data_IF_718728127940
#
_entry.id   IF_718728127940
#
_cell.length_a   1.000
_cell.length_b   1.000
_cell.length_c   1.000
_cell.angle_alpha   90.00
_cell.angle_beta   90.00
_cell.angle_gamma   90.00
#
_symmetry.space_group_name_H-M   'P 1'
#
loop_
_entity.id
_entity.type
_entity.pdbx_description
1 polymer ?
#
# COMPACT_ATOMS: atom_id res chain seq x y z
N UNK A 1 -1.91 13.03 -52.29
CA UNK A 1 -1.63 12.31 -51.29
C UNK A 1 -1.92 10.76 -51.27
N UNK A 2 -0.69 10.42 -51.41
CA UNK A 2 -0.68 8.94 -52.14
C UNK A 2 -0.92 8.29 -50.77
N UNK A 3 -1.71 7.33 -50.92
CA UNK A 3 -2.29 6.17 -50.30
C UNK A 3 -1.15 5.24 -50.60
N UNK A 4 -0.50 4.18 -49.88
CA UNK A 4 0.25 3.11 -50.51
C UNK A 4 -0.93 2.03 -49.97
N UNK A 5 -1.79 1.34 -50.67
CA UNK A 5 -2.40 -0.52 -50.30
C UNK A 5 -1.35 -1.18 -51.15
N UNK A 6 -0.18 -1.39 -50.13
CA UNK A 6 0.84 -2.75 -50.51
C UNK A 6 -0.62 -4.33 -49.94
N UNK A 7 -0.39 -5.40 -50.87
CA UNK A 7 -1.52 -6.37 -51.30
C UNK A 7 -2.44 -5.87 -51.77
N UNK A 8 -1.80 -6.19 -53.24
CA UNK A 8 -2.73 -6.90 -54.53
C UNK A 8 -2.44 -8.09 -54.57
N UNK A 9 -3.65 -9.35 -54.22
CA UNK A 9 -3.30 -10.28 -54.50
C UNK A 9 -3.62 -10.94 -56.14
N UNK A 10 -2.37 -11.10 -56.88
CA UNK A 10 -2.36 -11.64 -58.03
C UNK A 10 -3.20 -13.24 -58.16
N UNK A 11 -4.60 -13.55 -59.09
CA UNK A 11 -5.06 -14.54 -58.95
C UNK A 11 -4.29 -14.81 -60.48
N UNK A 12 -3.96 -16.47 -60.65
CA UNK A 12 -3.61 -16.86 -61.63
C UNK A 12 -5.38 -17.92 -62.00
N UNK A 13 -5.89 -17.86 -63.22
CA UNK A 13 -6.59 -18.75 -63.72
C UNK A 13 -6.67 -20.11 -64.09
N UNK A 14 -7.44 -20.83 -64.00
CA UNK A 14 -7.33 -22.49 -64.23
C UNK A 14 -8.28 -22.27 -66.36
N UNK A 15 -7.39 -22.95 -67.20
CA UNK A 15 -8.35 -22.75 -68.64
C UNK A 15 -7.92 -24.25 -68.70
N UNK A 16 -9.03 -25.12 -68.57
CA UNK A 16 -9.43 -26.56 -69.01
C UNK A 16 -9.39 -26.71 -70.26
N UNK A 17 -8.59 -27.28 -71.11
CA UNK A 17 -9.40 -27.55 -72.42
C UNK A 17 -10.21 -28.87 -72.94
N UNK A 18 -11.21 -28.13 -72.97
CA UNK A 18 -12.21 -29.10 -74.14
C UNK A 18 -12.17 -28.53 -75.53
N UNK A 19 -11.53 -29.68 -76.27
CA UNK A 19 -12.65 -29.72 -77.29
C UNK A 19 -12.63 -30.98 -78.26
N UNK A 20 -13.32 -31.70 -78.05
CA UNK A 20 -13.78 -32.87 -79.22
C UNK A 20 -14.00 -32.80 -80.51
N UNK A 21 -13.66 -33.51 -81.45
CA UNK A 21 -14.60 -34.59 -82.35
C UNK A 21 -14.53 -33.81 -84.00
N UNK A 22 -14.44 -34.85 -85.08
CA UNK A 22 -14.96 -34.57 -86.71
C UNK A 22 -13.15 -34.36 -87.47
N UNK A 23 -12.91 -34.83 -87.73
CA UNK A 23 -13.41 -36.29 -88.97
C UNK A 23 -13.07 -36.32 -90.54
N UNK A 24 -12.35 -37.54 -90.61
CA UNK A 24 -11.84 -37.99 -91.78
C UNK A 24 -11.00 -37.69 -92.28
N UNK A 25 -9.90 -38.72 -93.18
CA UNK A 25 -9.45 -39.45 -94.32
C UNK A 25 -7.89 -39.06 -94.14
N UNK A 26 -6.48 -39.91 -94.38
CA UNK A 26 -5.45 -39.41 -94.67
C UNK A 26 -4.30 -40.40 -94.36
N UNK A 27 -3.52 -41.89 -95.04
CA UNK A 27 -3.19 -42.73 -94.56
C UNK A 27 -1.63 -42.01 -94.52
N UNK A 28 -1.45 -42.87 -93.49
CA UNK A 28 0.22 -43.44 -93.24
C UNK A 28 1.09 -43.52 -92.38
N UNK A 29 1.64 -45.13 -92.08
CA UNK A 29 2.31 -45.88 -90.96
C UNK A 29 3.42 -45.08 -90.52
N UNK A 30 3.29 -45.74 -89.17
CA UNK A 30 4.66 -46.05 -88.23
C UNK A 30 4.77 -46.02 -86.65
N UNK A 31 4.47 -47.04 -86.09
CA UNK A 31 4.55 -47.52 -85.02
C UNK A 31 5.93 -47.54 -84.75
N UNK A 32 7.10 -47.71 -83.64
CA UNK A 32 7.03 -48.47 -82.51
C UNK A 32 7.74 -47.84 -80.72
N UNK A 33 7.54 -48.14 -80.04
CA UNK A 33 8.10 -48.88 -78.80
C UNK A 33 7.56 -47.79 -77.63
N UNK A 34 7.24 -48.05 -76.78
CA UNK A 34 6.91 -47.00 -75.29
C UNK A 34 7.22 -47.89 -74.46
N UNK A 35 8.37 -48.30 -73.74
CA UNK A 35 8.89 -49.18 -72.86
C UNK A 35 10.05 -48.61 -72.23
N UNK A 36 10.76 -47.86 -73.01
CA UNK A 36 11.75 -47.65 -72.32
C UNK A 36 11.52 -45.72 -71.92
N UNK A 37 10.79 -45.24 -72.25
CA UNK A 37 10.67 -43.46 -71.98
C UNK A 37 9.85 -43.53 -70.43
N UNK A 38 9.05 -44.52 -70.26
CA UNK A 38 8.36 -44.50 -68.98
C UNK A 38 8.98 -44.93 -67.85
N UNK A 39 10.07 -45.73 -67.50
CA UNK A 39 10.88 -45.74 -67.10
C UNK A 39 11.98 -44.93 -66.69
N UNK A 40 12.43 -43.98 -67.44
CA UNK A 40 13.50 -43.11 -67.71
C UNK A 40 12.17 -41.67 -66.94
N UNK A 41 11.02 -41.54 -67.39
CA UNK A 41 10.29 -40.04 -66.48
C UNK A 41 9.77 -40.61 -65.10
N UNK A 42 9.56 -41.93 -64.67
CA UNK A 42 9.33 -42.48 -63.36
C UNK A 42 10.40 -42.35 -62.47
N UNK A 43 11.74 -42.63 -62.76
CA UNK A 43 12.65 -42.59 -62.28
C UNK A 43 13.31 -41.18 -61.74
N UNK A 44 12.99 -40.08 -63.03
CA UNK A 44 13.04 -38.70 -62.94
C UNK A 44 11.98 -38.06 -62.10
N UNK A 45 10.66 -38.58 -61.89
CA UNK A 45 10.05 -38.27 -60.90
C UNK A 45 10.20 -39.01 -59.46
N UNK A 46 10.72 -39.84 -59.44
CA UNK A 46 10.98 -40.43 -58.09
C UNK A 46 12.38 -39.86 -57.56
N UNK A 47 13.22 -39.38 -57.84
CA UNK A 47 14.66 -38.66 -57.77
C UNK A 47 13.86 -37.24 -57.50
N UNK A 48 12.95 -36.66 -57.56
CA UNK A 48 12.46 -34.80 -57.61
C UNK A 48 11.60 -35.17 -56.35
N UNK A 49 11.08 -36.57 -56.14
CA UNK A 49 10.19 -36.74 -55.05
C UNK A 49 11.25 -37.14 -53.51
N UNK A 50 12.27 -37.56 -54.03
CA UNK A 50 13.09 -38.12 -53.37
C UNK A 50 14.38 -36.74 -53.13
N UNK A 51 14.21 -35.89 -53.79
CA UNK A 51 14.97 -34.47 -53.33
C UNK A 51 13.69 -33.78 -52.71
N UNK A 52 12.64 -33.99 -52.83
CA UNK A 52 12.25 -32.96 -52.56
C UNK A 52 11.51 -33.26 -50.69
N UNK A 53 11.82 -34.76 -50.35
CA UNK A 53 11.67 -35.19 -49.02
C UNK A 53 12.88 -35.25 -48.40
N UNK A 54 14.18 -34.80 -48.87
CA UNK A 54 15.63 -34.55 -48.70
C UNK A 54 15.45 -32.74 -48.26
N UNK A 55 14.38 -32.29 -48.14
CA UNK A 55 14.65 -30.66 -47.37
C UNK A 55 14.96 -30.43 -46.24
N UNK A 56 16.26 -30.23 -45.43
CA UNK A 56 16.88 -30.83 -44.12
C UNK A 56 15.92 -30.29 -43.38
N UNK A 57 15.26 -30.73 -42.77
CA UNK A 57 14.65 -30.47 -41.21
C UNK A 57 15.43 -30.16 -40.35
N UNK A 58 16.58 -29.73 -40.38
CA UNK A 58 17.68 -29.24 -39.84
C UNK A 58 17.24 -27.56 -39.87
N UNK A 59 17.05 -27.01 -40.94
CA UNK A 59 16.69 -25.57 -41.55
C UNK A 59 15.61 -25.69 -40.47
N UNK A 60 14.72 -26.05 -40.57
CA UNK A 60 13.61 -25.61 -39.57
C UNK A 60 13.33 -25.74 -38.13
N UNK A 61 14.18 -26.64 -37.71
CA UNK A 61 14.48 -27.02 -36.43
C UNK A 61 15.43 -25.80 -36.03
N UNK A 62 16.45 -25.51 -36.95
CA UNK A 62 17.55 -24.00 -36.23
C UNK A 62 16.57 -23.16 -36.16
N UNK A 63 15.44 -22.75 -37.15
CA UNK A 63 14.44 -21.68 -37.13
C UNK A 63 13.73 -21.41 -35.95
N UNK A 64 13.26 -22.58 -35.40
CA UNK A 64 12.64 -22.75 -34.22
C UNK A 64 13.44 -22.57 -32.55
N UNK A 65 14.75 -23.27 -32.66
CA UNK A 65 15.23 -22.87 -31.73
C UNK A 65 15.97 -21.61 -31.55
N UNK A 66 16.10 -20.85 -32.44
CA UNK A 66 16.78 -19.41 -32.59
C UNK A 66 15.55 -18.88 -32.09
N UNK A 67 13.83 -18.69 -33.24
CA UNK A 67 13.38 -18.01 -32.67
C UNK A 67 12.90 -18.32 -30.92
N UNK A 68 13.18 -18.88 -30.45
CA UNK A 68 12.84 -19.56 -28.98
C UNK A 68 13.89 -18.58 -28.12
N UNK A 69 15.40 -18.91 -28.61
CA UNK A 69 16.64 -18.53 -27.73
C UNK A 69 16.33 -16.78 -28.32
N UNK A 70 15.82 -16.13 -29.06
CA UNK A 70 15.62 -14.59 -29.15
C UNK A 70 14.27 -14.50 -28.24
N UNK A 71 13.57 -15.37 -28.21
CA UNK A 71 12.14 -14.64 -27.64
C UNK A 71 12.28 -14.71 -26.01
N UNK A 72 13.26 -16.13 -25.69
CA UNK A 72 13.89 -16.24 -24.31
C UNK A 72 14.56 -15.65 -23.44
N UNK A 73 15.85 -14.84 -24.44
CA UNK A 73 16.50 -13.41 -24.37
C UNK A 73 16.00 -12.33 -24.28
N UNK A 74 14.77 -12.21 -24.89
CA UNK A 74 13.82 -10.97 -25.00
C UNK A 74 13.30 -11.05 -23.49
N UNK A 75 12.87 -11.47 -23.45
CA UNK A 75 12.03 -12.16 -21.80
C UNK A 75 12.87 -11.99 -21.17
N UNK A 76 14.24 -12.62 -20.62
CA UNK A 76 14.89 -12.46 -19.66
C UNK A 76 15.49 -10.69 -19.52
N UNK A 77 16.02 -10.18 -20.72
CA UNK A 77 16.29 -8.85 -21.18
C UNK A 77 14.82 -8.05 -20.20
N UNK A 78 13.60 -8.22 -20.67
CA UNK A 78 12.78 -7.67 -20.14
C UNK A 78 12.65 -7.91 -18.81
N UNK A 79 12.79 -8.86 -18.31
CA UNK A 79 12.16 -9.52 -17.20
C UNK A 79 13.82 -8.12 -15.91
N UNK A 80 14.69 -8.60 -16.42
CA UNK A 80 15.73 -8.30 -16.20
C UNK A 80 15.88 -6.33 -15.62
N UNK A 81 15.47 -5.78 -17.30
CA UNK A 81 15.30 -4.30 -17.68
C UNK A 81 13.66 -3.74 -16.41
N UNK A 82 13.11 -4.69 -16.29
CA UNK A 82 11.91 -4.54 -15.60
C UNK A 82 12.03 -4.35 -13.85
N UNK A 83 13.31 -5.67 -13.44
CA UNK A 83 13.67 -5.16 -12.42
C UNK A 83 14.78 -4.07 -11.76
N UNK A 84 15.11 -3.53 -13.03
CA UNK A 84 15.93 -2.58 -12.88
C UNK A 84 15.17 -1.06 -13.07
N UNK A 85 14.52 -1.23 -13.75
CA UNK A 85 13.53 -0.32 -13.69
C UNK A 85 12.26 -0.73 -13.22
N UNK A 86 12.25 -0.85 -11.83
CA UNK A 86 11.09 -0.31 -11.17
C UNK A 86 10.69 0.80 -12.09
N UNK A 87 9.19 0.81 -12.42
CA UNK A 87 8.85 2.32 -13.07
C UNK A 87 8.79 3.10 -12.04
N UNK A 88 9.54 4.24 -11.25
CA UNK A 88 8.78 5.16 -10.29
C UNK A 88 8.02 6.06 -10.92
N UNK A 89 7.08 6.06 -10.70
CA UNK A 89 5.48 6.56 -11.14
C UNK A 89 5.37 7.55 -10.25
N UNK A 90 6.16 8.87 -10.50
CA UNK A 90 5.55 10.10 -10.12
C UNK A 90 4.29 10.76 -10.68
N UNK A 91 3.51 10.97 -9.67
CA UNK A 91 2.12 11.70 -10.61
C UNK A 91 2.13 13.27 -9.75
N UNK A 92 2.19 13.89 -11.11
CA UNK A 92 2.49 15.85 -10.61
C UNK A 92 3.17 16.40 -9.68
N UNK A 93 4.49 15.64 -9.72
CA UNK A 93 5.39 15.90 -7.94
C UNK A 93 4.92 15.24 -6.99
N UNK A 94 4.04 14.23 -6.81
CA UNK A 94 3.42 12.74 -5.65
C UNK A 94 4.41 12.17 -5.69
N UNK A 95 5.19 11.77 -4.91
CA UNK A 95 5.82 10.45 -4.56
C UNK A 95 5.09 9.56 -4.05
N UNK A 96 4.84 8.55 -4.89
CA UNK A 96 4.04 7.36 -4.54
C UNK A 96 4.42 6.36 -3.85
N UNK A 97 3.66 5.39 -3.47
CA UNK A 97 3.96 4.45 -2.40
C UNK A 97 5.01 3.73 -2.47
N UNK A 98 5.89 3.43 -4.20
CA UNK A 98 6.94 2.89 -4.64
C UNK A 98 7.60 4.01 -4.62
N UNK A 99 8.76 4.71 -3.33
CA UNK A 99 9.83 5.62 -3.15
C UNK A 99 10.05 5.93 -4.53
N UNK A 100 10.81 6.98 -5.04
CA UNK A 100 11.35 6.91 -5.73
C UNK A 100 12.73 7.12 -5.28
N UNK A 101 13.52 6.77 -5.96
CA UNK A 101 15.35 6.80 -5.18
C UNK A 101 15.43 8.04 -5.58
N UNK A 102 15.41 9.16 -6.78
CA UNK A 102 15.02 10.62 -6.74
C UNK A 102 15.07 11.36 -5.69
N UNK A 103 14.16 11.11 -4.83
CA UNK A 103 13.37 11.87 -3.74
C UNK A 103 13.67 11.61 -2.17
N UNK A 104 14.61 10.46 -2.47
CA UNK A 104 15.31 10.04 -0.91
C UNK A 104 16.10 10.98 -0.59
N UNK A 105 16.32 11.87 0.63
CA UNK A 105 16.90 12.63 1.44
C UNK A 105 18.28 11.32 2.29
N UNK A 106 19.46 11.05 2.04
CA UNK A 106 20.56 11.10 1.94
C UNK A 106 20.92 11.45 3.62
N UNK A 107 21.88 10.73 4.16
CA UNK A 107 22.83 11.19 5.24
C UNK A 107 21.68 12.22 6.32
N UNK A 108 20.74 11.59 7.06
CA UNK A 108 19.55 12.26 7.99
C UNK A 108 20.25 12.05 8.85
N UNK A 109 19.84 12.93 10.16
CA UNK A 109 20.89 12.68 11.24
C UNK A 109 19.76 12.65 12.57
N UNK A 110 19.04 12.43 13.31
CA UNK A 110 17.85 12.44 13.89
C UNK A 110 18.67 13.11 15.22
N UNK A 111 18.55 14.41 15.54
CA UNK A 111 18.40 15.08 16.66
C UNK A 111 17.28 15.21 17.79
N UNK A 112 17.05 14.82 19.05
CA UNK A 112 16.06 15.05 19.93
C UNK A 112 15.37 16.95 19.79
N UNK A 113 14.40 16.89 19.25
CA UNK A 113 13.82 18.49 20.07
C UNK A 113 13.15 18.08 20.75
N UNK A 114 13.08 18.55 22.12
CA UNK A 114 12.12 18.58 23.01
C UNK A 114 10.99 19.02 23.04
N UNK A 115 10.94 20.39 22.37
CA UNK A 115 9.79 20.71 22.08
C UNK A 115 8.38 19.68 21.55
N UNK A 116 9.07 18.69 20.79
CA UNK A 116 7.80 17.72 20.38
C UNK A 116 7.61 16.69 21.67
N UNK A 117 8.20 16.79 22.57
CA UNK A 117 8.01 15.44 23.37
C UNK A 117 7.25 16.21 24.70
N UNK A 118 7.15 17.97 24.61
CA UNK A 118 7.08 18.77 25.90
C UNK A 118 5.35 18.65 26.29
N UNK A 119 5.22 18.75 27.78
CA UNK A 119 4.19 19.64 28.24
C UNK A 119 3.26 20.40 26.55
N UNK A 120 1.68 20.08 26.76
CA UNK A 120 1.49 21.28 25.92
C UNK A 120 1.38 22.40 26.18
N UNK A 121 1.51 23.43 25.23
CA UNK A 121 1.95 25.19 25.70
C UNK A 121 1.46 25.51 24.13
N UNK A 122 1.53 26.85 24.28
CA UNK A 122 0.94 28.08 22.60
C UNK A 122 2.21 27.76 22.27
N UNK A 123 3.83 27.25 22.69
CA UNK A 123 5.15 27.41 21.92
C UNK A 123 4.66 25.94 21.18
N UNK A 124 4.54 24.91 22.31
CA UNK A 124 4.67 23.51 21.90
C UNK A 124 3.59 23.55 20.75
N UNK A 125 2.26 24.11 20.84
CA UNK A 125 1.73 23.51 19.82
C UNK A 125 1.99 24.83 18.26
N UNK A 126 2.98 26.10 18.55
CA UNK A 126 3.06 26.49 17.21
C UNK A 126 4.19 25.54 16.19
N UNK A 127 5.06 24.65 17.33
CA UNK A 127 6.06 23.65 17.03
C UNK A 127 5.34 22.50 15.98
N UNK A 128 4.45 22.03 16.29
CA UNK A 128 3.52 20.68 16.03
C UNK A 128 2.45 21.52 14.57
N UNK A 129 1.82 22.78 14.73
CA UNK A 129 1.35 23.22 13.70
C UNK A 129 2.58 23.84 12.74
N UNK A 130 3.97 24.02 12.78
CA UNK A 130 5.21 24.03 11.80
C UNK A 130 5.03 23.14 11.19
N UNK A 131 4.95 21.34 11.13
CA UNK A 131 5.17 20.59 10.31
C UNK A 131 4.08 20.17 9.80
N UNK A 132 2.91 20.31 10.44
CA UNK A 132 1.62 19.96 9.57
C UNK A 132 1.11 21.03 8.49
N UNK A 133 1.32 20.27 7.03
CA UNK A 133 1.02 21.13 5.76
C UNK A 133 -0.87 21.95 5.92
N UNK A 134 -0.71 22.97 5.37
CA UNK A 134 -2.28 23.31 5.19
C UNK A 134 -2.89 22.34 4.62
N UNK A 135 -4.18 22.37 5.31
CA UNK A 135 -5.28 21.70 4.75
C UNK A 135 -5.10 20.40 5.41
N UNK A 136 -3.95 20.36 6.59
CA UNK A 136 -3.96 19.30 7.53
C UNK A 136 -3.22 17.60 6.47
N UNK A 137 -3.22 17.95 5.67
CA UNK A 137 -2.74 16.38 4.54
C UNK A 137 -4.08 15.96 3.70
N UNK A 138 -5.38 16.62 4.06
CA UNK A 138 -6.41 16.26 3.18
C UNK A 138 -6.31 16.51 1.76
N UNK A 139 -6.44 15.60 0.65
CA UNK A 139 -5.87 16.44 -0.71
C UNK A 139 -7.68 15.81 -1.80
N UNK A 140 -7.52 16.57 -2.51
CA UNK A 140 -8.33 16.28 -3.87
C UNK A 140 -7.35 16.28 -4.94
N UNK A 141 -7.41 15.25 -5.76
CA UNK A 141 -6.75 15.20 -6.97
C UNK A 141 -6.88 14.41 -7.94
N UNK A 142 -7.12 14.73 -9.25
CA UNK A 142 -7.53 14.15 -10.25
C UNK A 142 -7.78 12.80 -10.83
N UNK A 143 -6.45 12.47 -10.32
CA UNK A 143 -5.64 10.96 -10.99
C UNK A 143 -5.77 10.33 -9.57
N UNK A 144 -5.30 10.64 -8.67
CA UNK A 144 -5.39 10.04 -7.41
C UNK A 144 -6.60 9.59 -6.27
N UNK A 145 -7.40 10.60 -6.40
CA UNK A 145 -9.28 10.45 -6.02
C UNK A 145 -10.00 10.66 -7.27
N UNK A 146 -10.32 9.65 -6.80
CA UNK A 146 -11.79 9.21 -8.25
C UNK A 146 -12.94 10.63 -7.84
N UNK A 147 -13.67 11.19 -9.49
CA UNK A 147 -14.47 12.05 -9.05
C UNK A 147 -14.61 12.63 -7.96
N UNK A 148 -13.85 13.63 -7.25
CA UNK A 148 -13.24 14.58 -6.38
C UNK A 148 -13.33 13.93 -5.00
N UNK A 149 -13.50 12.75 -4.84
CA UNK A 149 -13.27 12.34 -3.24
C UNK A 149 -11.92 12.80 -3.02
N UNK A 150 -12.27 13.19 -1.32
CA UNK A 150 -11.17 13.49 -0.42
C UNK A 150 -10.00 12.41 -0.26
N UNK A 151 -8.86 12.34 0.01
CA UNK A 151 -7.89 11.28 0.58
C UNK A 151 -7.37 11.96 1.52
N UNK A 152 -6.88 11.47 2.40
CA UNK A 152 -5.57 11.74 3.54
C UNK A 152 -4.90 11.19 3.07
N UNK A 153 -3.21 12.06 3.20
CA UNK A 153 -2.08 11.41 2.96
C UNK A 153 -1.18 10.88 4.72
N UNK A 154 -1.24 9.49 4.72
CA UNK A 154 -0.94 8.57 6.01
C UNK A 154 -0.10 9.27 7.04
N UNK A 155 0.97 10.10 6.38
CA UNK A 155 2.00 10.56 7.04
C UNK A 155 1.37 11.47 8.35
N UNK A 156 0.56 12.92 7.81
CA UNK A 156 -0.04 13.44 8.22
C UNK A 156 -1.07 13.12 9.35
N UNK A 157 -1.80 12.55 8.78
CA UNK A 157 -3.06 11.49 9.83
C UNK A 157 -2.03 10.55 11.23
N UNK A 158 -0.86 9.81 10.68
CA UNK A 158 0.41 9.51 11.59
C UNK A 158 0.69 10.34 12.60
N UNK A 159 1.06 12.06 11.93
CA UNK A 159 1.43 12.79 12.82
C UNK A 159 0.14 13.35 13.85
N UNK A 160 -0.44 13.74 13.52
CA UNK A 160 -2.35 13.92 14.08
C UNK A 160 -2.09 12.91 15.24
N UNK A 161 -2.36 12.23 14.57
CA UNK A 161 -2.79 10.61 16.13
C UNK A 161 -1.75 10.83 17.29
N UNK A 162 -0.22 10.60 16.55
CA UNK A 162 0.88 11.16 17.53
C UNK A 162 0.58 12.54 18.47
N UNK A 163 0.42 13.28 17.81
CA UNK A 163 -0.24 14.93 18.74
C UNK A 163 -1.34 14.35 19.78
N UNK A 164 -2.43 13.32 19.12
CA UNK A 164 -3.18 13.60 20.18
C UNK A 164 -2.95 12.48 21.33
N UNK A 165 -2.33 11.45 20.84
CA UNK A 165 -1.53 10.69 22.04
C UNK A 165 -0.80 11.20 22.68
N UNK A 166 -0.19 12.05 22.63
CA UNK A 166 0.56 12.55 23.37
C UNK A 166 -0.04 14.12 24.63
N UNK A 167 -1.20 14.45 23.83
CA UNK A 167 -1.89 15.65 24.43
C UNK A 167 -2.93 14.88 25.57
N UNK A 168 -3.24 13.41 24.80
CA UNK A 168 -4.23 12.78 26.10
C UNK A 168 -3.47 11.87 27.18
N UNK A 169 -2.03 11.98 27.15
CA UNK A 169 -0.99 11.71 28.00
C UNK A 169 -1.14 12.48 29.69
N UNK A 170 -0.84 14.23 28.48
CA UNK A 170 -0.63 14.89 29.63
C UNK A 170 -1.80 15.43 29.90
N UNK A 171 -2.84 15.16 29.66
CA UNK A 171 -3.94 16.11 29.90
C UNK A 171 -4.70 15.16 30.99
N UNK A 172 -4.50 13.54 30.88
CA UNK A 172 -4.88 12.05 32.05
C UNK A 172 -4.13 12.34 32.86
N UNK A 173 -2.86 12.99 33.01
CA UNK A 173 -1.74 13.19 33.95
C UNK A 173 -1.97 14.53 35.22
N UNK A 174 -2.62 15.59 34.36
CA UNK A 174 -2.85 16.77 34.71
C UNK A 174 -4.14 16.28 35.72
N UNK A 175 -5.50 15.82 34.97
CA UNK A 175 -6.80 15.29 35.75
C UNK A 175 -6.22 14.13 36.85
N UNK A 176 -5.25 13.46 37.40
CA UNK A 176 -5.16 12.89 38.52
C UNK A 176 -4.69 13.37 39.13
N UNK A 177 -3.24 14.46 39.04
CA UNK A 177 -3.14 15.44 39.62
C UNK A 177 -3.93 16.39 40.50
N UNK A 178 -5.38 17.14 39.68
CA UNK A 178 -6.22 17.40 40.06
C UNK A 178 -7.04 17.08 41.14
N UNK A 179 -7.67 15.39 40.68
CA UNK A 179 -8.24 14.89 41.93
C UNK A 179 -7.88 14.69 43.13
N UNK A 180 -6.30 14.26 43.09
CA UNK A 180 -5.51 14.37 43.91
C UNK A 180 -5.46 15.15 45.20
N UNK A 181 -5.24 16.32 44.52
CA UNK A 181 -5.43 18.07 45.19
C UNK A 181 -6.78 18.23 45.98
N UNK A 182 -7.78 18.00 45.22
CA UNK A 182 -8.59 17.99 45.75
C UNK A 182 -9.01 17.06 46.71
N UNK A 183 -9.23 15.93 47.10
CA UNK A 183 -9.10 15.04 48.01
C UNK A 183 -7.99 15.52 48.86
N UNK A 184 -7.04 15.73 49.19
CA UNK A 184 -6.02 16.42 50.11
C UNK A 184 -6.89 17.20 50.74
N UNK A 185 -7.28 18.29 50.09
CA UNK A 185 -8.17 19.80 50.34
C UNK A 185 -9.03 19.17 51.23
N UNK A 186 -10.19 18.39 50.89
CA UNK A 186 -11.17 17.81 51.19
C UNK A 186 -11.02 17.45 52.70
N UNK A 187 -9.86 16.37 52.83
CA UNK A 187 -9.35 15.87 53.84
C UNK A 187 -8.74 16.68 54.89
N UNK A 188 -8.58 17.99 55.09
CA UNK A 188 -7.88 19.07 55.37
C UNK A 188 -9.18 19.98 56.42
N UNK A 189 -10.36 20.27 55.52
CA UNK A 189 -11.01 20.56 56.18
C UNK A 189 -11.48 20.24 57.49
N UNK A 190 -11.51 21.21 58.31
CA UNK A 190 -11.60 20.72 59.87
C UNK A 190 -12.81 20.51 59.97
N UNK A 191 -13.30 19.00 60.77
CA UNK A 191 -14.47 18.29 61.17
C UNK A 191 -15.42 19.72 61.73
N UNK A 192 -16.15 20.88 61.88
CA UNK A 192 -16.95 21.15 62.59
C UNK A 192 -18.16 21.16 62.52
N UNK A 193 -18.61 19.24 62.60
CA UNK A 193 -19.40 19.19 62.76
C UNK A 193 -19.63 19.69 64.11
N UNK A 194 -21.13 19.90 64.37
CA UNK A 194 -21.63 20.63 66.05
C UNK A 194 -21.44 19.45 66.73
N UNK A 195 -21.55 19.30 67.83
CA UNK A 195 -20.89 18.00 68.84
C UNK A 195 -22.81 17.58 68.83
N UNK A 196 -22.25 16.36 68.93
CA UNK A 196 -24.15 15.59 68.70
C UNK A 196 -24.78 15.68 70.29
N UNK A 197 -26.00 16.42 70.26
CA UNK A 197 -26.72 16.10 71.20
C UNK A 197 -27.77 15.89 70.39
N UNK A 198 -28.59 14.73 71.34
CA UNK A 198 -29.45 14.30 71.03
C UNK A 198 -31.50 14.50 70.43
N UNK A 199 -31.48 13.72 69.72
CA UNK A 199 -32.96 13.32 68.91
C UNK A 199 -33.38 15.04 68.04
N UNK A 200 -34.54 14.50 66.99
CA UNK A 200 -35.35 14.39 66.77
C UNK A 200 -35.53 14.65 65.21
N UNK A 201 -36.24 13.32 64.75
CA UNK A 201 -37.03 13.53 63.62
C UNK A 201 -37.06 15.34 63.18
N UNK A 202 -37.03 14.77 61.37
CA UNK A 202 -38.04 15.04 60.86
C UNK A 202 -37.57 14.97 58.77
N UNK A 203 -38.06 13.72 58.29
CA UNK A 203 -38.51 13.20 57.15
C UNK A 203 -39.26 14.48 56.24
N UNK A 204 -38.71 15.19 55.50
CA UNK A 204 -40.21 15.84 54.25
C UNK A 204 -39.54 16.16 53.15
N UNK A 205 -39.43 15.90 52.08
CA UNK A 205 -39.30 15.61 50.91
C UNK A 205 -40.08 16.33 50.02
N UNK A 206 -38.96 17.39 49.46
CA UNK A 206 -39.82 18.26 48.11
C UNK A 206 -38.67 17.64 47.25
N UNK A 207 -39.33 16.65 46.59
CA UNK A 207 -39.20 16.33 44.70
C UNK A 207 -39.17 17.62 43.69
N UNK A 208 -37.99 18.13 43.42
CA UNK A 208 -37.86 18.70 42.24
C UNK A 208 -37.34 17.57 41.50
N UNK A 209 -38.06 17.03 39.96
CA UNK A 209 -37.63 16.26 39.35
C UNK A 209 -37.05 16.88 38.30
N UNK A 210 -35.29 16.44 38.29
CA UNK A 210 -34.51 16.48 37.37
C UNK A 210 -33.94 14.90 37.37
N UNK A 211 -34.72 14.25 36.60
CA UNK A 211 -34.07 12.80 36.60
C UNK A 211 -33.29 12.99 35.54
N UNK A 212 -32.24 13.32 35.73
CA UNK A 212 -31.04 12.64 34.35
C UNK A 212 -29.67 12.42 35.62
N UNK A 213 -29.49 11.89 36.64
CA UNK A 213 -28.48 11.93 37.45
C UNK A 213 -28.12 10.16 36.86
N UNK A 214 -27.59 10.11 35.92
CA UNK A 214 -26.69 9.09 35.02
C UNK A 214 -25.94 7.84 36.27
N UNK A 215 -26.75 6.96 36.60
CA UNK A 215 -25.96 5.81 37.10
C UNK A 215 -24.52 5.90 36.82
N UNK A 216 -23.22 6.41 38.16
CA UNK A 216 -22.00 5.73 37.66
C UNK A 216 -21.86 4.54 38.11
N UNK A 217 -21.82 3.94 36.52
CA UNK A 217 -20.97 2.75 37.06
C UNK A 217 -20.22 2.32 38.18
N UNK A 218 -20.24 1.08 39.25
CA UNK A 218 -18.94 1.23 39.99
C UNK A 218 -18.13 1.18 39.66
N UNK A 219 -16.76 1.54 40.42
CA UNK A 219 -15.78 1.37 39.84
C UNK A 219 -14.81 0.08 39.96
N UNK A 220 -14.39 -0.69 38.79
CA UNK A 220 -14.48 -2.30 38.85
C UNK A 220 -12.73 -2.16 38.72
N UNK A 221 -11.61 -2.66 39.74
CA UNK A 221 -10.21 -2.61 39.42
C UNK A 221 -9.92 -3.68 38.39
N UNK A 222 -9.23 -2.98 37.34
CA UNK A 222 -8.12 -4.14 36.14
C UNK A 222 -7.33 -4.40 36.83
N UNK A 223 -6.95 -5.84 37.21
CA UNK A 223 -5.75 -6.52 38.40
C UNK A 223 -4.80 -6.82 37.33
N UNK A 224 -4.69 -6.24 36.20
CA UNK A 224 -3.45 -6.63 35.28
C UNK A 224 -3.34 -4.94 35.31
N UNK A 225 -3.47 -4.10 35.03
CA UNK A 225 -3.16 -2.69 35.49
C UNK A 225 -2.96 -2.65 36.82
N UNK A 226 -3.54 -2.50 37.91
CA UNK A 226 -3.20 -2.83 39.19
C UNK A 226 -1.26 -3.41 38.79
N UNK A 227 -1.41 -4.83 39.04
CA UNK A 227 -0.21 -5.28 38.49
C UNK A 227 0.77 -4.47 37.94
N UNK A 228 0.55 -3.72 36.83
CA UNK A 228 1.83 -3.04 36.24
C UNK A 228 2.20 -1.42 36.98
N UNK A 229 0.94 -0.61 37.88
CA UNK A 229 1.39 0.19 38.87
C UNK A 229 2.32 -0.46 39.70
N UNK A 230 2.36 -1.59 40.35
CA UNK A 230 3.25 -2.44 41.46
C UNK A 230 4.50 -2.98 40.65
N UNK A 231 4.49 -3.13 39.19
CA UNK A 231 5.73 -3.47 39.31
C UNK A 231 6.46 -2.35 38.69
N UNK A 232 8.08 -2.40 39.75
CA UNK A 232 9.06 -1.26 39.37
C UNK A 232 9.44 -0.90 38.26
N UNK A 233 8.91 -1.05 37.15
CA UNK A 233 9.44 -0.69 36.18
C UNK A 233 10.50 0.53 35.84
N UNK A 234 11.48 -0.02 35.16
CA UNK A 234 12.91 0.88 35.27
C UNK A 234 12.87 1.84 33.55
N UNK A 235 11.63 2.26 33.67
CA UNK A 235 11.42 3.54 32.26
C UNK A 235 10.40 4.48 32.67
N UNK A 236 10.54 5.62 33.86
CA UNK A 236 9.97 6.34 34.46
C UNK A 236 9.62 7.60 33.17
N UNK A 237 9.02 8.61 33.32
CA UNK A 237 8.45 9.50 32.26
C UNK A 237 9.38 10.13 31.87
N UNK A 238 10.65 9.71 31.79
CA UNK A 238 11.95 10.28 30.79
C UNK A 238 11.56 9.53 29.40
N UNK A 239 10.90 7.99 30.01
CA UNK A 239 11.19 7.68 28.23
C UNK A 239 9.88 7.68 27.71
N UNK A 240 8.44 8.26 28.44
CA UNK A 240 7.59 8.22 27.45
C UNK A 240 7.75 9.64 26.86
N UNK A 241 8.78 10.73 27.49
CA UNK A 241 9.09 11.88 26.82
C UNK A 241 9.31 11.76 25.67
N UNK A 242 10.66 11.15 26.05
CA UNK A 242 11.71 11.56 24.33
C UNK A 242 10.80 10.22 23.61
N UNK A 243 9.99 9.92 23.51
CA UNK A 243 9.92 8.49 22.70
C UNK A 243 8.56 9.86 21.55
N UNK A 244 7.80 10.71 22.57
CA UNK A 244 6.61 11.04 21.38
C UNK A 244 7.34 11.88 19.96
N UNK A 245 8.80 11.89 20.35
CA UNK A 245 10.34 12.90 19.43
C UNK A 245 11.03 11.93 18.79
N UNK A 246 11.28 10.48 19.22
CA UNK A 246 11.88 9.47 18.47
C UNK A 246 10.28 9.30 17.24
N UNK A 247 9.64 8.36 17.66
CA UNK A 247 8.24 7.97 16.81
C UNK A 247 8.01 9.60 15.82
N UNK A 248 8.16 11.00 15.71
CA UNK A 248 7.71 11.66 15.20
C UNK A 248 8.78 11.64 14.16
N UNK A 249 10.04 11.57 14.70
CA UNK A 249 11.22 11.69 13.45
C UNK A 249 11.04 10.24 12.88
N UNK A 250 10.73 9.21 13.06
CA UNK A 250 10.48 8.17 12.61
C UNK A 250 9.52 8.32 11.61
N UNK A 251 8.57 8.61 11.77
CA UNK A 251 7.42 8.81 10.69
C UNK A 251 7.33 10.13 9.65
N UNK A 252 7.90 10.94 9.85
CA UNK A 252 8.61 12.03 8.62
C UNK A 252 9.71 11.49 8.08
N UNK A 253 10.84 10.69 8.58
CA UNK A 253 11.66 9.96 7.91
C UNK A 253 11.08 8.88 6.70
N UNK A 254 10.08 7.78 7.16
CA UNK A 254 9.76 7.05 6.67
C UNK A 254 8.55 7.59 5.41
N UNK A 255 8.36 8.78 5.53
CA UNK A 255 7.21 9.63 5.31
C UNK A 255 5.72 8.96 4.16
N UNK A 256 4.97 7.83 4.56
CA UNK A 256 4.53 7.14 4.54
C UNK A 256 3.24 7.77 3.56
N UNK A 257 3.50 7.87 2.13
CA UNK A 257 2.78 8.24 1.56
C UNK A 257 1.60 8.07 0.99
N UNK A 258 0.86 6.56 1.24
CA UNK A 258 -0.17 5.82 1.16
C UNK A 258 -1.14 6.68 1.32
N UNK A 259 -2.28 6.63 0.59
CA UNK A 259 -3.64 7.55 -0.08
C UNK A 259 -5.00 6.40 1.17
N UNK A 260 -5.44 7.10 2.04
CA UNK A 260 -6.04 6.56 3.05
C UNK A 260 -7.65 7.42 2.51
N UNK A 261 -8.97 6.23 2.69
CA UNK A 261 -10.09 6.67 2.68
C UNK A 261 -10.63 7.44 3.70
N UNK A 262 -11.48 8.83 3.06
CA UNK A 262 -12.07 9.42 4.43
C UNK A 262 -13.24 9.31 4.36
N UNK A 263 -14.07 9.65 5.83
CA UNK A 263 -15.34 9.61 5.62
C UNK A 263 -16.21 11.41 6.25
N UNK A 264 -16.90 11.04 5.98
CA UNK A 264 -17.78 13.08 6.22
C UNK A 264 -18.66 12.52 6.79
N UNK A 265 -18.22 12.98 8.29
CA UNK A 265 -19.41 12.96 9.51
C UNK A 265 -20.12 14.43 10.08
N UNK A 266 -20.68 14.77 10.78
CA UNK A 266 -21.48 15.72 11.25
C UNK A 266 -21.20 15.91 12.57
N UNK A 267 -20.64 16.87 13.09
CA UNK A 267 -19.62 17.31 14.84
C UNK A 267 -21.02 17.47 15.17
N UNK A 268 -20.64 17.57 16.53
CA UNK A 268 -21.25 18.22 17.45
C UNK A 268 -22.65 19.44 17.53
N UNK A 269 -21.51 20.07 16.65
CA UNK A 269 -22.32 21.61 16.78
C UNK A 269 -22.65 22.33 15.48
N UNK A 270 -22.65 20.53 14.19
CA UNK A 270 -23.25 20.72 12.62
C UNK A 270 -22.32 21.13 11.63
N UNK A 271 -21.36 21.11 12.19
CA UNK A 271 -20.16 21.20 11.20
C UNK A 271 -19.74 20.04 10.22
N UNK A 272 -19.51 20.01 9.03
CA UNK A 272 -19.00 18.77 8.39
C UNK A 272 -17.48 18.24 8.51
N UNK A 273 -17.71 17.23 9.31
CA UNK A 273 -15.92 16.87 9.80
C UNK A 273 -15.34 15.52 8.69
N UNK A 274 -14.32 16.03 8.18
CA UNK A 274 -13.68 14.99 7.89
C UNK A 274 -12.74 14.30 8.57
N UNK A 275 -12.94 13.05 8.43
CA UNK A 275 -12.10 12.12 9.42
C UNK A 275 -11.26 11.20 8.22
N UNK A 276 -10.59 10.00 9.08
CA UNK A 276 -10.12 9.13 8.12
C UNK A 276 -10.06 8.11 9.38
N UNK A 277 -10.45 6.76 9.17
CA UNK A 277 -10.16 5.93 10.04
C UNK A 277 -8.51 5.13 10.11
N UNK A 278 -8.28 5.32 8.99
CA UNK A 278 -6.98 4.74 8.04
C UNK A 278 -7.15 3.55 8.09
N UNK A 279 -8.21 2.63 7.78
CA UNK A 279 -8.32 1.17 7.83
C UNK A 279 -8.94 1.39 6.28
N UNK A 280 -8.77 -0.32 5.96
CA UNK A 280 -9.29 -0.62 4.02
C UNK A 280 -8.68 0.17 3.37
N UNK A 281 -7.74 0.98 3.13
CA UNK A 281 -6.88 1.62 2.86
C UNK A 281 -5.46 0.46 1.92
N UNK A 282 -5.19 0.01 0.70
CA UNK A 282 -3.74 -0.54 0.33
C UNK A 282 -3.19 0.02 1.04
N UNK A 283 -2.53 -0.63 1.06
CA UNK A 283 -0.56 -0.20 1.69
C UNK A 283 0.43 -1.14 0.74
N UNK A 284 1.72 -0.36 0.73
CA UNK A 284 2.98 -0.75 0.31
C UNK A 284 3.52 -0.69 1.50
N UNK A 285 3.96 -2.02 1.89
CA UNK A 285 4.48 -2.25 3.48
C UNK A 285 5.90 -2.73 3.13
N UNK A 286 7.04 -2.49 4.24
CA UNK A 286 8.72 -3.63 4.09
C UNK A 286 7.53 -4.99 4.75
N UNK A 287 8.23 -5.98 4.99
CA UNK A 287 8.39 -7.02 4.69
C UNK A 287 8.90 -7.01 6.06
N UNK A 288 7.97 -7.55 7.38
CA UNK A 288 8.30 -7.07 9.01
C UNK A 288 8.65 -8.69 9.47
N UNK A 289 8.45 -9.83 9.42
CA UNK A 289 8.71 -10.74 9.34
C UNK A 289 9.85 -11.13 8.79
N UNK A 290 10.35 -10.83 7.55
CA UNK A 290 11.79 -10.81 7.34
C UNK A 290 12.82 -10.01 7.76
N UNK A 291 12.52 -8.39 8.50
CA UNK A 291 13.15 -7.94 9.44
C UNK A 291 13.19 -8.78 10.88
N UNK A 292 12.15 -9.18 11.10
CA UNK A 292 11.97 -9.62 12.66
C UNK A 292 12.94 -11.02 12.45
N UNK A 293 13.15 -11.93 11.70
CA UNK A 293 13.59 -13.30 11.49
C UNK A 293 15.18 -12.72 11.32
N UNK A 294 15.21 -11.77 10.34
CA UNK A 294 17.08 -11.55 10.26
C UNK A 294 17.04 -10.99 11.77
N UNK A 295 16.41 -9.50 11.88
CA UNK A 295 16.97 -9.49 14.27
C UNK A 295 17.59 -10.35 14.77
N UNK A 296 16.40 -11.57 14.93
CA UNK A 296 16.61 -12.55 15.75
C UNK A 296 17.65 -13.42 15.44
N UNK A 297 18.35 -13.66 13.87
CA UNK A 297 19.36 -14.02 13.47
C UNK A 297 20.52 -13.89 14.32
N UNK A 298 20.64 -12.36 14.30
CA UNK A 298 22.00 -11.65 14.78
C UNK A 298 21.35 -10.98 16.03
N UNK A 299 20.87 -11.44 16.65
CA UNK A 299 20.35 -11.06 17.99
C UNK A 299 21.94 -11.07 18.86
N UNK A 300 21.83 -9.85 20.31
CA UNK A 300 22.94 -10.02 21.15
C UNK A 300 22.90 -10.86 21.97
N UNK A 301 21.49 -11.45 22.70
CA UNK A 301 21.34 -12.37 23.41
C UNK A 301 19.62 -12.70 23.38
N UNK A 302 19.16 -13.59 24.43
CA UNK A 302 17.94 -14.23 24.57
C UNK A 302 16.87 -13.79 25.18
N UNK A 303 17.04 -12.45 25.61
CA UNK A 303 16.46 -11.70 26.18
C UNK A 303 15.05 -11.71 25.06
N UNK A 304 13.71 -11.64 25.55
CA UNK A 304 12.69 -11.29 24.61
C UNK A 304 11.60 -10.51 25.29
N UNK A 305 10.66 -10.75 24.48
CA UNK A 305 9.31 -9.26 25.11
C UNK A 305 9.51 -7.73 24.52
N UNK A 306 8.24 -7.23 24.77
CA UNK A 306 8.64 -5.78 24.61
C UNK A 306 9.15 -5.00 26.07
N UNK A 307 9.73 -5.69 26.85
CA UNK A 307 10.74 -4.86 28.22
C UNK A 307 11.43 -6.13 28.42
#
# INVERSE_FOLDING_TARGET
MQSLKLFAQKSTSYRRLSDTSTGGEGSACISPNSSAQKEEYHADKDLLLAKRIRRPWRWSCMHTCGYLFVALLGLSLGLGLSRFFNLEYEVDGFITQWGSSNRNIGNVFWSENASFAAEPSVETQKTWDSIMPQGRGFIKHPKLAKDGEVKAIAVFHQIHCLYDLRTAFYTNAYQLAKLQHHQAESRSLPNTGPPHGDSEFFSEHHASNDDDRTSLEPFTPNPFIESLLSAEDQHGPEHTTHCFEYLRQALMCAADTNLEVTHQGIGASGEEIIGTEAWDSARVCRDYDAVREWAEAWRVGDAGGVV
#
